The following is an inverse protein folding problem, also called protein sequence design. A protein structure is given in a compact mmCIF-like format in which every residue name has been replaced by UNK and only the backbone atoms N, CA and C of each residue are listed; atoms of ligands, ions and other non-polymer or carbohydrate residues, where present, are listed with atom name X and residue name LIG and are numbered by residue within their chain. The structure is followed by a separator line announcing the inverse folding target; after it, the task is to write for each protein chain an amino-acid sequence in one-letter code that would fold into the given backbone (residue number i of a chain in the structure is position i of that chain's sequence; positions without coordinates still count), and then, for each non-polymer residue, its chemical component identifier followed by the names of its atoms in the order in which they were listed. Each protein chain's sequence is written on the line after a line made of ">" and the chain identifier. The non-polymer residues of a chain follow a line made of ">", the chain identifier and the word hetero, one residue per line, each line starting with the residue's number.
data_IF_799776311576
#
_entry.id   IF_799776311576
#
_cell.length_a   1.000
_cell.length_b   1.000
_cell.length_c   1.000
_cell.angle_alpha   90.00
_cell.angle_beta   90.00
_cell.angle_gamma   90.00
#
_symmetry.space_group_name_H-M   'P 1'
#
loop_
_entity.id
_entity.type
_entity.pdbx_description
1 polymer ?
#
# COMPACT_ATOMS: atom_id res chain seq x y z
N UNK A 1 1.38 -3.44 8.69
CA UNK A 1 0.84 -4.51 9.98
C UNK A 1 -0.40 -4.90 9.49
N UNK A 2 -1.32 -6.19 9.23
CA UNK A 2 -2.28 -6.35 8.60
C UNK A 2 -3.46 -5.65 9.71
N UNK A 3 -4.82 -5.27 8.85
CA UNK A 3 -5.97 -4.70 9.56
C UNK A 3 -6.73 -6.02 9.71
N UNK A 4 -6.48 -6.75 10.87
CA UNK A 4 -7.38 -7.67 11.51
C UNK A 4 -8.81 -7.57 11.27
N UNK A 5 -9.12 -6.39 11.79
CA UNK A 5 -10.75 -6.59 11.79
C UNK A 5 -10.98 -6.00 10.42
N UNK A 6 -10.34 -5.58 9.23
CA UNK A 6 -11.17 -5.53 8.10
C UNK A 6 -11.00 -6.53 7.43
N UNK A 7 -10.03 -7.24 7.67
CA UNK A 7 -9.75 -8.54 7.56
C UNK A 7 -11.27 -9.78 7.89
N UNK A 8 -11.53 -9.47 9.44
CA UNK A 8 -12.52 -10.42 9.93
C UNK A 8 -13.99 -10.11 9.13
N UNK A 9 -13.67 -8.64 8.95
CA UNK A 9 -15.37 -8.05 8.20
C UNK A 9 -15.49 -8.60 6.60
N UNK A 10 -14.61 -8.67 6.08
CA UNK A 10 -14.33 -8.67 4.34
C UNK A 10 -15.07 -10.51 4.35
N UNK A 11 -14.30 -11.37 5.56
CA UNK A 11 -14.13 -12.83 5.50
C UNK A 11 -15.61 -13.14 5.86
N UNK A 12 -16.74 -12.62 6.06
CA UNK A 12 -17.71 -13.24 6.75
C UNK A 12 -18.35 -14.43 6.67
N UNK A 13 -18.44 -14.66 5.12
CA UNK A 13 -19.34 -16.02 5.11
C UNK A 13 -17.65 -17.58 5.08
N UNK A 14 -16.91 -16.85 5.40
CA UNK A 14 -15.65 -17.91 5.99
C UNK A 14 -15.30 -18.44 7.02
N UNK A 15 -16.35 -17.08 8.09
CA UNK A 15 -16.32 -17.31 9.76
C UNK A 15 -17.14 -19.48 10.38
N UNK A 16 -16.49 -19.93 11.35
CA UNK A 16 -16.85 -20.85 11.46
C UNK A 16 -17.59 -20.77 12.86
N UNK A 17 -18.40 -21.50 13.82
CA UNK A 17 -19.14 -21.19 15.01
C UNK A 17 -17.66 -22.22 16.02
N UNK A 18 -17.24 -21.30 16.69
CA UNK A 18 -16.59 -22.01 17.62
C UNK A 18 -17.36 -22.72 18.75
N UNK A 19 -17.85 -24.04 19.14
CA UNK A 19 -18.24 -24.73 20.58
C UNK A 19 -17.37 -25.11 21.57
N UNK A 20 -16.87 -24.02 22.23
CA UNK A 20 -16.55 -23.98 23.72
C UNK A 20 -16.83 -23.66 24.35
N UNK A 21 -17.46 -23.92 25.75
CA UNK A 21 -17.57 -23.27 27.10
C UNK A 21 -16.91 -21.63 27.49
N UNK A 22 -15.69 -21.20 26.54
CA UNK A 22 -14.74 -20.54 26.29
C UNK A 22 -15.40 -19.31 26.07
N UNK A 23 -15.88 -17.77 27.14
CA UNK A 23 -16.83 -16.78 26.96
C UNK A 23 -15.77 -15.50 26.79
N UNK A 24 -14.64 -16.23 26.57
CA UNK A 24 -13.43 -14.98 25.88
C UNK A 24 -12.19 -15.52 25.18
N UNK A 25 -12.65 -14.95 24.00
CA UNK A 25 -11.79 -14.45 22.59
C UNK A 25 -10.48 -14.51 22.72
N UNK A 26 -9.93 -14.29 24.03
CA UNK A 26 -8.10 -14.27 24.30
C UNK A 26 -7.47 -15.07 25.55
N UNK A 27 -8.54 -15.80 25.42
CA UNK A 27 -8.23 -17.29 26.40
C UNK A 27 -8.61 -18.23 25.33
N UNK A 28 -8.13 -19.10 24.14
CA UNK A 28 -7.90 -19.70 23.27
C UNK A 28 -6.42 -20.90 22.95
N UNK A 29 -5.53 -19.76 23.11
CA UNK A 29 -4.06 -20.52 23.29
C UNK A 29 -4.26 -21.89 23.01
N UNK A 30 -4.54 -22.50 24.03
CA UNK A 30 -4.15 -24.28 24.14
C UNK A 30 -5.31 -24.78 23.58
N UNK A 31 -6.56 -24.08 23.16
CA UNK A 31 -7.52 -24.91 22.33
C UNK A 31 -7.33 -24.52 21.00
N UNK A 32 -6.60 -23.81 20.39
CA UNK A 32 -5.83 -23.17 19.18
C UNK A 32 -5.07 -24.05 18.62
N UNK A 33 -3.78 -24.43 20.19
CA UNK A 33 -2.43 -24.92 20.00
C UNK A 33 -1.78 -23.95 19.14
N UNK A 34 -2.38 -22.89 19.18
CA UNK A 34 -1.50 -21.21 18.71
C UNK A 34 -1.20 -20.20 19.58
N UNK A 35 -0.31 -19.08 19.37
CA UNK A 35 0.34 -18.08 20.35
C UNK A 35 -0.62 -17.02 19.92
N UNK A 36 -1.25 -16.87 21.05
CA UNK A 36 -2.33 -15.08 20.79
C UNK A 36 -1.14 -13.96 20.82
N UNK A 37 -1.35 -13.49 19.46
CA UNK A 37 -0.27 -12.28 19.42
C UNK A 37 -0.98 -10.67 18.82
N UNK A 38 -2.42 -10.91 18.86
CA UNK A 38 -3.29 -9.54 19.15
C UNK A 38 -4.15 -9.86 19.99
N UNK A 39 -4.33 -9.43 21.65
CA UNK A 39 -5.60 -9.44 22.06
C UNK A 39 -6.31 -8.53 21.62
N UNK A 40 -7.88 -8.74 21.83
CA UNK A 40 -8.50 -7.99 21.49
C UNK A 40 -9.37 -6.82 22.69
N UNK A 41 -9.05 -5.62 22.66
CA UNK A 41 -9.29 -5.28 23.77
C UNK A 41 -10.91 -4.83 24.11
N UNK A 42 -11.56 -4.94 22.71
CA UNK A 42 -13.00 -4.67 22.82
C UNK A 42 -14.18 -6.06 21.96
N UNK A 43 -15.91 -6.19 22.60
CA UNK A 43 -16.12 -7.35 22.26
C UNK A 43 -16.41 -7.37 20.39
N UNK A 44 -16.10 -6.24 20.03
CA UNK A 44 -16.48 -5.73 18.37
C UNK A 44 -14.96 -6.32 17.68
N UNK A 45 -13.62 -6.29 18.24
CA UNK A 45 -12.83 -6.69 17.49
C UNK A 45 -11.94 -8.31 17.44
N UNK A 46 -11.49 -8.22 17.42
CA UNK A 46 -11.06 -9.66 17.10
C UNK A 46 -9.74 -10.24 17.85
N UNK A 47 -9.57 -11.39 18.00
CA UNK A 47 -7.90 -11.73 18.91
C UNK A 47 -7.38 -12.77 18.43
N UNK A 48 -6.26 -12.58 17.67
CA UNK A 48 -5.44 -12.78 16.75
C UNK A 48 -4.61 -13.71 17.79
N UNK A 49 -4.25 -15.56 16.76
CA UNK A 49 -3.39 -15.93 17.37
C UNK A 49 -3.03 -16.48 15.99
N UNK A 50 -1.72 -17.13 16.31
CA UNK A 50 -0.51 -17.63 15.09
C UNK A 50 -0.19 -18.65 15.50
N UNK A 51 0.43 -19.43 14.55
CA UNK A 51 0.98 -20.75 14.22
C UNK A 51 2.02 -20.60 13.21
N UNK A 52 2.36 -22.01 12.78
CA UNK A 52 3.70 -22.15 12.20
C UNK A 52 2.92 -21.31 10.69
N UNK A 53 1.85 -21.88 10.27
CA UNK A 53 0.78 -22.11 8.81
C UNK A 53 -0.04 -20.62 8.89
N UNK A 54 -0.47 -20.44 9.84
CA UNK A 54 -1.60 -19.44 9.83
C UNK A 54 -2.16 -18.80 10.56
N UNK A 55 -2.38 -17.26 10.49
CA UNK A 55 -3.08 -16.80 11.79
C UNK A 55 -4.90 -17.60 11.67
N UNK A 56 -5.21 -17.75 13.06
CA UNK A 56 -6.33 -18.06 13.39
C UNK A 56 -7.31 -16.41 14.27
N UNK A 57 -7.98 -15.87 13.87
CA UNK A 57 -8.59 -14.51 13.97
C UNK A 57 -10.25 -15.20 14.93
N UNK A 58 -10.35 -14.65 16.15
CA UNK A 58 -11.41 -14.92 17.09
C UNK A 58 -12.10 -13.74 17.59
N UNK A 59 -13.36 -13.81 17.06
CA UNK A 59 -14.28 -12.65 17.12
C UNK A 59 -15.80 -13.23 18.13
N UNK A 60 -15.86 -12.43 19.28
CA UNK A 60 -17.15 -13.02 20.19
C UNK A 60 -18.42 -11.83 19.61
N UNK A 61 -18.22 -11.51 19.10
CA UNK A 61 -19.59 -10.42 18.57
C UNK A 61 -20.50 -11.84 18.05
N UNK A 62 -21.55 -11.97 18.42
CA UNK A 62 -23.19 -13.10 18.02
C UNK A 62 -22.66 -14.55 18.44
N UNK A 63 -21.38 -14.01 19.24
CA UNK A 63 -21.22 -16.38 19.46
C UNK A 63 -19.69 -16.28 19.23
N UNK A 64 -18.81 -17.28 19.78
CA UNK A 64 -17.78 -17.19 19.67
C UNK A 64 -17.92 -17.85 18.31
N UNK A 65 -16.48 -17.10 17.46
CA UNK A 65 -16.52 -17.44 16.24
C UNK A 65 -14.82 -17.02 15.63
N UNK A 66 -14.16 -18.00 14.72
CA UNK A 66 -13.27 -18.07 14.18
C UNK A 66 -13.01 -17.81 12.40
N UNK A 67 -12.08 -17.26 12.38
CA UNK A 67 -11.38 -16.92 11.02
C UNK A 67 -9.98 -17.63 10.51
N UNK A 68 -9.60 -18.66 9.61
CA UNK A 68 -8.18 -19.27 9.38
C UNK A 68 -8.39 -18.47 8.69
N UNK A 69 -6.89 -17.81 8.28
CA UNK A 69 -6.39 -17.26 7.64
C UNK A 69 -4.91 -17.87 7.27
N UNK A 70 -4.57 -17.96 5.84
CA UNK A 70 -3.57 -19.15 5.79
C UNK A 70 -2.27 -17.88 5.70
N UNK A 71 -0.93 -17.82 6.11
CA UNK A 71 0.20 -16.72 6.13
C UNK A 71 0.30 -16.37 4.44
N UNK A 72 0.51 -17.77 3.66
CA UNK A 72 0.86 -17.69 2.59
C UNK A 72 -0.34 -17.09 1.40
N UNK A 73 -1.34 -16.59 1.84
CA UNK A 73 -2.55 -16.26 1.29
C UNK A 73 -2.61 -14.90 1.90
N UNK A 74 -2.02 -14.17 2.57
CA UNK A 74 -1.70 -12.56 2.57
C UNK A 74 -0.59 -11.93 1.99
N UNK A 75 -0.63 -12.33 0.96
CA UNK A 75 0.22 -11.53 0.05
C UNK A 75 -0.83 -9.99 -0.72
N UNK A 76 0.22 -9.05 -0.98
CA UNK A 76 0.09 -7.75 -1.61
C UNK A 76 0.93 -7.62 -3.11
N UNK A 77 0.22 -7.16 -4.72
CA UNK A 77 0.58 -7.16 -5.31
C UNK A 77 1.10 -5.62 -5.81
N UNK A 78 1.83 -4.95 -6.11
CA UNK A 78 1.81 -3.67 -6.46
C UNK A 78 2.59 -3.85 -7.84
N UNK A 79 2.07 -3.00 -8.83
CA UNK A 79 2.16 -2.39 -10.07
C UNK A 79 2.98 -1.09 -10.21
N UNK A 80 3.97 -1.22 -11.03
CA UNK A 80 4.73 0.10 -11.24
C UNK A 80 5.29 0.07 -12.73
N UNK A 81 5.19 1.52 -13.27
CA UNK A 81 6.03 1.88 -14.82
C UNK A 81 7.32 2.87 -14.57
N UNK A 82 8.34 2.01 -14.91
CA UNK A 82 9.51 2.68 -14.24
C UNK A 82 9.99 3.01 -15.62
N UNK A 83 10.46 5.06 -15.94
CA UNK A 83 11.37 5.38 -16.63
C UNK A 83 12.45 5.68 -16.46
N UNK A 84 13.23 5.65 -15.47
CA UNK A 84 14.19 6.07 -15.08
C UNK A 84 15.41 4.84 -14.69
N UNK A 85 16.63 5.10 -15.17
CA UNK A 85 17.25 3.86 -14.18
C UNK A 85 17.60 3.64 -13.48
N UNK A 86 17.43 2.74 -12.20
CA UNK A 86 16.95 2.50 -10.71
C UNK A 86 18.65 1.47 -10.75
N UNK A 87 19.15 1.34 -11.34
CA UNK A 87 20.40 0.25 -11.71
C UNK A 87 19.72 -1.30 -11.67
N UNK A 88 19.07 -1.61 -12.56
CA UNK A 88 17.72 -3.18 -12.36
C UNK A 88 18.80 -3.93 -13.82
N UNK A 89 19.57 -3.19 -14.42
CA UNK A 89 19.75 -3.76 -16.21
C UNK A 89 18.85 -3.85 -16.63
N UNK A 90 17.37 -3.40 -16.81
CA UNK A 90 16.50 -3.64 -17.63
C UNK A 90 16.15 -2.50 -18.88
N UNK A 91 15.88 -2.95 -20.08
CA UNK A 91 16.12 -1.85 -21.00
C UNK A 91 14.85 -0.76 -20.36
N UNK A 92 14.48 0.24 -20.56
CA UNK A 92 13.59 1.38 -20.23
C UNK A 92 12.52 1.86 -21.26
N UNK A 93 11.69 2.05 -21.25
CA UNK A 93 11.20 1.85 -19.64
C UNK A 93 10.90 0.27 -19.70
N UNK A 94 10.21 -0.15 -18.43
CA UNK A 94 9.66 -1.33 -17.99
C UNK A 94 8.39 -1.62 -17.07
N UNK A 95 7.97 -2.20 -17.10
CA UNK A 95 7.00 -2.57 -15.90
C UNK A 95 7.33 -3.64 -15.19
N UNK A 96 7.17 -3.36 -13.28
CA UNK A 96 7.49 -3.87 -12.88
C UNK A 96 6.07 -4.35 -11.93
N UNK A 97 6.01 -6.04 -11.18
CA UNK A 97 5.13 -6.09 -10.67
C UNK A 97 6.15 -6.86 -9.58
N UNK A 98 5.49 -6.14 -7.88
CA UNK A 98 6.18 -7.00 -6.72
C UNK A 98 4.89 -7.63 -6.30
N UNK A 99 5.51 -8.41 -5.21
CA UNK A 99 4.91 -9.42 -4.72
C UNK A 99 5.80 -9.18 -3.11
N UNK A 100 4.63 -8.75 -2.36
CA UNK A 100 4.84 -9.09 -1.05
C UNK A 100 4.38 -9.67 -0.01
N UNK A 101 4.76 -10.49 0.84
CA UNK A 101 4.22 -11.35 1.88
C UNK A 101 4.36 -11.03 3.43
N UNK A 102 4.20 -9.93 3.81
CA UNK A 102 4.43 -9.59 5.07
C UNK A 102 4.33 -10.74 5.98
N UNK A 103 3.40 -11.83 6.27
CA UNK A 103 3.28 -12.62 7.09
C UNK A 103 4.38 -13.49 6.68
N UNK A 104 5.06 -13.69 5.90
CA UNK A 104 6.37 -14.66 5.99
C UNK A 104 7.35 -14.14 5.09
N UNK A 105 7.59 -13.17 5.19
CA UNK A 105 8.54 -12.20 4.51
C UNK A 105 9.11 -12.47 3.23
N UNK A 106 8.21 -13.37 2.44
CA UNK A 106 8.58 -13.20 1.10
C UNK A 106 8.47 -12.42 0.13
N UNK A 107 9.57 -11.71 -0.62
CA UNK A 107 9.11 -10.72 -1.37
C UNK A 107 9.67 -11.42 -3.05
N UNK A 108 9.09 -10.92 -4.35
CA UNK A 108 9.94 -11.21 -5.26
C UNK A 108 9.25 -10.16 -6.51
N UNK A 109 10.03 -9.74 -7.17
CA UNK A 109 10.16 -8.69 -8.21
C UNK A 109 9.73 -9.39 -9.74
N UNK A 110 9.21 -9.28 -10.71
CA UNK A 110 9.03 -9.56 -11.90
C UNK A 110 8.93 -8.42 -12.80
N UNK A 111 10.24 -8.09 -13.64
CA UNK A 111 10.33 -7.00 -14.85
C UNK A 111 9.74 -7.62 -15.99
N UNK A 112 9.01 -6.46 -16.71
CA UNK A 112 9.25 -6.67 -18.46
C UNK A 112 9.54 -5.53 -19.13
N UNK A 113 10.46 -5.18 -19.86
CA UNK A 113 10.71 -3.95 -20.76
C UNK A 113 9.36 -3.60 -21.10
N UNK A 114 9.00 -2.64 -21.32
CA UNK A 114 7.75 -1.88 -22.13
C UNK A 114 8.24 -1.79 -23.56
N UNK A 115 7.51 -1.60 -24.77
CA UNK A 115 7.81 -1.37 -25.63
C UNK A 115 6.49 -1.33 -26.59
N UNK A 116 6.68 0.27 -27.64
CA UNK A 116 5.66 0.13 -28.84
C UNK A 116 5.89 -0.16 -29.92
N UNK A 117 4.77 -1.27 -30.55
CA UNK A 117 5.42 -1.48 -32.13
C UNK A 117 5.00 -0.38 -33.05
N UNK A 118 5.35 -0.34 -34.52
CA UNK A 118 4.43 0.39 -35.38
C UNK A 118 2.90 0.72 -35.27
N UNK A 119 2.45 -0.53 -35.21
CA UNK A 119 1.00 -0.81 -35.21
C UNK A 119 0.37 -0.12 -34.25
N UNK A 120 1.21 0.46 -32.86
CA UNK A 120 0.35 1.30 -31.93
C UNK A 120 0.09 -0.27 -30.40
N UNK A 121 1.05 -1.06 -30.46
CA UNK A 121 0.72 -1.82 -30.19
C UNK A 121 1.73 -1.94 -28.39
N UNK A 122 1.15 -1.79 -27.79
CA UNK A 122 2.02 -2.19 -26.14
C UNK A 122 2.66 -3.83 -26.25
N UNK A 123 3.89 -3.93 -25.98
CA UNK A 123 4.41 -4.83 -25.67
C UNK A 123 5.15 -5.15 -24.19
N UNK A 124 5.10 -6.04 -23.09
CA UNK A 124 5.52 -5.98 -22.19
C UNK A 124 5.75 -7.60 -21.81
N UNK A 125 7.62 -6.72 -21.93
CA UNK A 125 8.45 -8.47 -22.25
C UNK A 125 7.81 -9.40 -23.73
N UNK A 126 7.26 -10.31 -23.51
CA UNK A 126 6.86 -11.10 -24.94
C UNK A 126 5.54 -11.08 -25.08
N UNK A 127 4.76 -10.28 -24.64
CA UNK A 127 3.35 -10.64 -24.67
C UNK A 127 2.87 -9.33 -24.92
N UNK A 128 1.58 -8.40 -25.84
CA UNK A 128 1.06 -7.54 -25.61
C UNK A 128 -0.10 -7.45 -24.41
N UNK A 129 -0.64 -6.34 -24.31
CA UNK A 129 -1.19 -5.81 -23.41
C UNK A 129 -2.88 -6.19 -24.26
N UNK A 130 -3.23 -5.98 -25.42
CA UNK A 130 -3.97 -6.61 -26.29
C UNK A 130 -4.01 -7.55 -25.90
N UNK A 131 -3.13 -8.92 -25.90
CA UNK A 131 -3.42 -10.30 -25.34
C UNK A 131 -4.36 -10.63 -24.14
N UNK A 132 -5.15 -11.35 -24.25
CA UNK A 132 -5.55 -12.00 -22.98
C UNK A 132 -4.80 -13.12 -22.41
N UNK A 133 -3.69 -13.15 -22.30
CA UNK A 133 -2.41 -14.24 -21.80
C UNK A 133 -1.73 -13.27 -21.11
N UNK A 134 -1.78 -14.05 -19.99
CA UNK A 134 -0.76 -13.88 -19.32
C UNK A 134 1.07 -14.08 -19.33
N UNK A 135 2.32 -13.42 -19.51
CA UNK A 135 3.39 -13.84 -19.27
C UNK A 135 3.84 -14.72 -18.41
N UNK A 136 4.53 -15.47 -18.79
CA UNK A 136 5.57 -16.30 -17.91
C UNK A 136 6.16 -15.38 -17.11
N UNK A 137 5.79 -15.17 -15.17
CA UNK A 137 6.34 -14.31 -14.45
C UNK A 137 6.84 -15.53 -13.60
N UNK A 138 7.99 -15.88 -13.36
CA UNK A 138 8.23 -17.15 -12.42
C UNK A 138 8.71 -16.18 -11.21
N UNK A 139 8.05 -16.53 -10.18
CA UNK A 139 8.29 -15.60 -9.22
C UNK A 139 8.73 -16.86 -8.45
N UNK A 140 10.16 -17.51 -8.57
CA UNK A 140 10.48 -19.04 -7.70
C UNK A 140 11.06 -18.97 -6.15
N UNK A 141 11.17 -17.45 -6.23
CA UNK A 141 11.33 -17.31 -4.88
C UNK A 141 9.84 -17.52 -3.45
N UNK A 142 9.09 -17.19 -4.02
CA UNK A 142 7.95 -17.48 -3.52
C UNK A 142 6.71 -18.83 -3.19
N UNK A 143 7.20 -19.27 -2.05
CA UNK A 143 6.42 -20.61 -1.66
C UNK A 143 5.12 -20.60 -2.13
N UNK A 144 3.85 -19.60 -2.65
CA UNK A 144 2.54 -19.80 -2.76
C UNK A 144 2.32 -19.60 -4.26
N UNK A 145 3.16 -19.36 -4.91
CA UNK A 145 3.06 -19.34 -6.45
C UNK A 145 2.16 -20.18 -7.45
N UNK A 146 1.78 -21.37 -6.33
CA UNK A 146 0.43 -22.44 -7.06
C UNK A 146 -0.37 -21.88 -6.41
N UNK A 147 -0.87 -20.82 -5.35
CA UNK A 147 -2.19 -20.63 -4.99
C UNK A 147 -3.13 -20.44 -6.31
N UNK A 148 -4.34 -20.54 -6.05
CA UNK A 148 -5.17 -19.96 -7.20
C UNK A 148 -5.86 -18.31 -6.82
N UNK A 149 -5.42 -18.21 -5.97
CA UNK A 149 -5.88 -16.42 -5.21
C UNK A 149 -4.71 -16.04 -5.61
N UNK A 150 -3.84 -16.38 -5.73
CA UNK A 150 -2.09 -15.70 -6.30
C UNK A 150 -2.12 -15.11 -7.31
N UNK A 151 -2.76 -16.17 -8.34
CA UNK A 151 -2.82 -16.64 -9.66
C UNK A 151 -3.90 -15.68 -10.54
N UNK A 152 -5.62 -15.77 -9.45
CA UNK A 152 -6.45 -14.81 -9.84
C UNK A 152 -6.10 -13.31 -9.62
N UNK A 153 -4.99 -13.05 -8.27
CA UNK A 153 -4.87 -11.65 -8.61
C UNK A 153 -3.50 -11.30 -9.25
N UNK A 154 -2.66 -11.87 -9.68
CA UNK A 154 -1.61 -11.61 -10.86
C UNK A 154 -2.16 -11.58 -12.06
N UNK A 155 -3.26 -12.06 -12.52
CA UNK A 155 -4.13 -12.26 -13.58
C UNK A 155 -4.81 -10.87 -13.63
N UNK A 156 -5.64 -10.58 -12.32
CA UNK A 156 -6.46 -9.15 -12.41
C UNK A 156 -5.25 -7.87 -12.66
N UNK A 157 -4.18 -7.98 -12.13
CA UNK A 157 -3.12 -7.19 -12.44
C UNK A 157 -3.04 -6.89 -13.72
N UNK A 158 -2.81 -8.10 -14.38
CA UNK A 158 -2.11 -7.68 -15.84
C UNK A 158 -3.32 -7.23 -16.80
N UNK A 159 -4.33 -7.85 -16.58
CA UNK A 159 -5.66 -7.42 -17.26
C UNK A 159 -6.55 -6.13 -17.32
N UNK A 160 -6.18 -5.88 -15.89
CA UNK A 160 -7.24 -4.73 -15.43
C UNK A 160 -6.24 -3.65 -15.01
N UNK A 161 -5.28 -3.82 -14.09
CA UNK A 161 -4.77 -2.98 -13.63
C UNK A 161 -3.11 -2.16 -14.66
N UNK A 162 -2.55 -2.90 -15.61
CA UNK A 162 -1.73 -2.86 -16.09
C UNK A 162 -2.29 -1.74 -17.51
N UNK A 163 -3.36 -2.19 -18.24
CA UNK A 163 -3.98 -1.45 -19.43
C UNK A 163 -4.46 -0.01 -18.66
N UNK A 164 -4.55 0.56 -17.41
CA UNK A 164 -5.05 1.48 -17.46
C UNK A 164 -3.24 2.20 -17.17
N UNK A 165 -2.33 2.06 -17.55
CA UNK A 165 -1.17 2.48 -17.74
C UNK A 165 -0.47 2.49 -19.13
N UNK A 166 -1.79 2.33 -20.10
CA UNK A 166 -1.73 2.75 -21.10
C UNK A 166 -1.46 4.13 -21.77
N UNK A 167 -2.19 5.13 -20.97
CA UNK A 167 -1.39 6.48 -21.57
C UNK A 167 -0.31 6.84 -21.04
N UNK A 168 0.32 6.48 -19.66
CA UNK A 168 1.52 7.03 -19.44
C UNK A 168 3.02 6.41 -20.60
N UNK A 169 2.56 4.93 -20.40
CA UNK A 169 3.63 4.01 -21.32
C UNK A 169 3.27 4.63 -23.02
N UNK A 170 2.31 4.81 -23.69
CA UNK A 170 2.50 5.88 -24.62
C UNK A 170 2.92 6.87 -24.60
N UNK A 171 2.85 8.02 -23.53
CA UNK A 171 3.12 9.31 -23.52
C UNK A 171 5.07 9.37 -23.95
N UNK A 172 5.28 8.22 -23.14
CA UNK A 172 7.05 7.92 -22.98
C UNK A 172 7.44 7.66 -24.13
N UNK A 173 6.80 7.09 -25.26
CA UNK A 173 7.02 6.78 -26.02
C UNK A 173 7.13 7.86 -27.51
N UNK A 174 5.85 8.34 -27.12
CA UNK A 174 5.50 9.36 -28.13
C UNK A 174 6.51 10.89 -27.86
N UNK A 175 7.63 11.07 -26.28
CA UNK A 175 7.99 11.95 -25.85
C UNK A 175 9.48 11.97 -26.33
N UNK A 176 9.76 10.80 -27.00
CA UNK A 176 11.36 10.44 -26.99
C UNK A 176 12.14 9.71 -26.14
N UNK A 177 11.87 9.34 -24.79
CA UNK A 177 12.68 8.70 -23.75
C UNK A 177 13.40 9.74 -23.11
N UNK A 178 13.52 10.91 -23.57
CA UNK A 178 14.48 11.69 -22.31
C UNK A 178 13.65 12.06 -21.59
N UNK A 179 14.64 11.62 -20.52
CA UNK A 179 14.18 12.47 -19.16
C UNK A 179 13.78 14.30 -19.46
N UNK A 180 12.54 14.83 -19.44
CA UNK A 180 12.69 16.26 -20.25
C UNK A 180 13.43 16.99 -19.09
N UNK A 181 14.55 17.32 -20.03
CA UNK A 181 15.89 18.57 -19.54
C UNK A 181 15.00 19.75 -19.63
N UNK A 182 14.07 20.08 -19.62
CA UNK A 182 13.19 21.60 -19.42
C UNK A 182 12.10 20.98 -19.04
N UNK A 183 11.48 21.34 -17.92
CA UNK A 183 10.59 21.37 -16.84
C UNK A 183 9.46 22.16 -18.35
N UNK A 184 8.97 21.55 -19.40
CA UNK A 184 8.03 22.15 -20.64
C UNK A 184 6.61 21.70 -19.20
N UNK A 185 5.81 22.62 -19.05
CA UNK A 185 5.06 21.81 -18.24
C UNK A 185 4.25 20.55 -18.91
N UNK A 186 3.87 19.60 -18.15
CA UNK A 186 3.37 18.62 -18.87
C UNK A 186 1.77 18.66 -20.01
N UNK A 187 2.01 18.80 -21.07
CA UNK A 187 0.59 18.76 -22.10
C UNK A 187 -0.24 17.71 -21.52
N UNK A 188 -0.94 17.69 -20.46
CA UNK A 188 -1.74 16.72 -19.87
C UNK A 188 -2.95 17.33 -21.31
N UNK A 189 -3.38 16.53 -21.75
CA UNK A 189 -4.19 16.57 -23.62
C UNK A 189 -5.44 17.89 -22.98
N UNK A 190 -5.95 18.77 -23.40
CA UNK A 190 -6.80 19.82 -23.23
C UNK A 190 -7.00 20.32 -21.84
N UNK A 191 -7.24 21.69 -21.62
CA UNK A 191 -6.77 22.11 -20.21
C UNK A 191 -8.09 22.11 -19.46
N UNK A 192 -9.47 21.26 -19.64
CA UNK A 192 -10.75 21.01 -19.28
C UNK A 192 -10.66 19.27 -18.17
N UNK A 193 -9.59 18.44 -19.10
CA UNK A 193 -9.14 17.47 -18.32
C UNK A 193 -7.35 18.01 -17.38
N UNK A 194 -7.13 18.83 -17.32
CA UNK A 194 -6.01 19.07 -16.12
C UNK A 194 -7.03 19.58 -15.03
N UNK A 195 -8.00 20.28 -15.60
CA UNK A 195 -9.27 20.66 -14.58
C UNK A 195 -9.76 19.88 -13.81
N UNK A 196 -10.14 19.05 -14.17
CA UNK A 196 -10.97 17.91 -13.88
C UNK A 196 -10.08 17.09 -13.26
N UNK A 197 -8.74 16.65 -13.09
CA UNK A 197 -7.66 15.84 -12.36
C UNK A 197 -7.40 17.02 -11.44
N UNK A 198 -7.54 18.17 -11.08
CA UNK A 198 -7.03 19.13 -10.03
C UNK A 198 -7.97 19.24 -9.18
N UNK A 199 -9.39 18.85 -10.02
CA UNK A 199 -10.55 19.00 -9.33
C UNK A 199 -10.90 17.77 -8.33
N UNK A 200 -10.46 16.37 -9.01
CA UNK A 200 -10.74 15.18 -8.28
C UNK A 200 -9.32 14.89 -7.13
N UNK A 201 -8.19 15.60 -7.56
CA UNK A 201 -6.91 15.79 -6.41
C UNK A 201 -7.55 16.70 -5.12
N UNK A 202 -7.90 17.46 -5.14
CA UNK A 202 -8.43 18.19 -4.68
C UNK A 202 -9.40 18.40 -3.41
N UNK A 203 -10.64 17.06 -4.46
CA UNK A 203 -11.27 16.54 -3.03
C UNK A 203 -10.95 15.56 -2.61
N UNK A 204 -10.16 14.21 -3.18
CA UNK A 204 -9.45 13.33 -2.26
C UNK A 204 -8.63 14.18 -1.28
N UNK A 205 -7.56 15.17 -1.73
CA UNK A 205 -7.17 15.85 -0.18
C UNK A 205 -7.98 16.36 0.46
N UNK A 206 -8.92 16.86 0.34
CA UNK A 206 -10.33 17.52 1.34
C UNK A 206 -10.81 16.86 2.21
N UNK A 207 -11.37 15.55 1.81
CA UNK A 207 -11.77 14.05 2.54
C UNK A 207 -10.56 13.95 3.39
N UNK A 208 -9.59 13.56 2.92
CA UNK A 208 -8.63 12.75 4.23
C UNK A 208 -8.17 13.68 4.84
N UNK A 209 -8.24 15.14 4.78
CA UNK A 209 -7.18 15.82 5.80
C UNK A 209 -8.51 16.12 6.91
N UNK A 210 -10.10 16.11 6.32
CA UNK A 210 -11.07 16.16 7.68
C UNK A 210 -11.14 14.58 8.43
N UNK A 211 -10.37 13.43 7.95
CA UNK A 211 -10.19 12.65 8.59
C UNK A 211 -8.72 12.56 9.41
N UNK A 212 -7.97 13.14 8.82
CA UNK A 212 -6.45 13.45 9.68
C UNK A 212 -6.40 14.31 10.81
N UNK A 213 -7.70 15.31 10.66
CA UNK A 213 -7.85 16.02 11.72
C UNK A 213 -8.35 15.62 12.91
N UNK A 214 -9.28 13.98 12.49
CA UNK A 214 -9.56 13.52 13.66
C UNK A 214 -8.68 12.70 14.31
N UNK A 215 -7.67 12.24 13.63
CA UNK A 215 -6.65 11.37 13.89
C UNK A 215 -5.65 11.64 14.88
N UNK A 216 -5.08 12.84 14.55
CA UNK A 216 -4.20 13.90 15.16
C UNK A 216 -4.43 15.02 15.71
N UNK A 217 -3.77 15.49 16.79
CA UNK A 217 -4.12 16.58 18.13
C UNK A 217 -3.35 17.38 17.43
N UNK A 218 -3.70 19.01 17.55
CA UNK A 218 -3.06 19.76 16.93
C UNK A 218 -1.53 19.65 17.15
N UNK A 219 -1.13 19.48 18.44
CA UNK A 219 0.65 19.65 19.12
C UNK A 219 1.15 18.33 17.98
N UNK A 220 0.70 16.99 18.13
CA UNK A 220 0.77 16.21 17.38
C UNK A 220 1.18 16.53 15.45
N UNK A 221 0.21 17.56 14.60
CA UNK A 221 0.56 18.05 13.86
C UNK A 221 1.15 19.08 13.78
N UNK A 222 1.64 20.14 14.81
CA UNK A 222 2.53 21.12 14.97
C UNK A 222 4.24 20.15 14.82
N UNK A 223 4.03 19.37 15.72
CA UNK A 223 5.43 18.33 15.31
C UNK A 223 5.80 17.97 14.12
N UNK A 224 4.90 17.33 13.52
CA UNK A 224 5.05 17.22 11.76
C UNK A 224 4.80 17.99 11.08
N UNK A 225 4.11 19.23 11.31
CA UNK A 225 4.70 20.33 10.73
C UNK A 225 6.22 21.16 10.69
N UNK A 226 6.88 20.82 11.33
CA UNK A 226 8.02 21.18 12.03
C UNK A 226 9.30 20.06 11.12
N UNK A 227 8.88 19.10 10.93
CA UNK A 227 9.86 18.48 10.39
C UNK A 227 9.54 18.39 8.69
N UNK A 228 8.19 18.37 8.18
CA UNK A 228 7.94 18.58 7.00
C UNK A 228 8.30 19.93 6.53
N UNK A 229 8.16 20.93 6.92
CA UNK A 229 8.98 22.32 6.52
C UNK A 229 10.38 22.44 6.13
N UNK A 230 10.76 21.03 6.82
CA UNK A 230 12.71 20.59 6.25
C UNK A 230 12.86 20.00 4.98
N UNK A 231 11.55 19.48 4.31
CA UNK A 231 11.84 18.54 3.25
C UNK A 231 10.77 19.00 2.21
N UNK A 232 12.05 18.67 0.82
CA UNK A 232 11.12 19.24 -0.14
C UNK A 232 10.62 18.01 -0.91
N UNK A 233 9.62 18.12 -1.32
CA UNK A 233 8.56 16.91 -1.44
C UNK A 233 8.32 17.02 -3.29
N UNK A 234 9.17 16.75 -4.08
CA UNK A 234 9.72 17.02 -6.23
C UNK A 234 9.03 16.51 -6.57
N UNK A 235 8.31 15.57 -5.92
CA UNK A 235 7.66 14.36 -6.69
C UNK A 235 6.10 13.60 -5.53
N UNK A 236 5.15 13.41 -6.06
CA UNK A 236 4.10 12.25 -5.55
C UNK A 236 4.86 11.15 -4.88
N UNK A 237 5.89 10.79 -5.48
CA UNK A 237 6.42 9.29 -5.08
C UNK A 237 7.22 9.81 -3.68
N UNK A 238 7.31 10.86 -3.46
CA UNK A 238 8.56 11.33 -2.24
C UNK A 238 7.78 12.00 -1.46
N UNK A 239 6.36 11.43 -1.22
CA UNK A 239 5.35 11.81 -0.21
C UNK A 239 5.18 10.48 0.79
N UNK A 240 5.66 9.33 0.34
CA UNK A 240 5.85 7.89 1.18
C UNK A 240 6.77 8.37 2.22
N UNK A 241 6.22 7.81 3.33
CA UNK A 241 7.55 7.81 4.59
C UNK A 241 7.47 8.04 5.42
N UNK A 242 6.78 9.51 5.79
CA UNK A 242 6.43 10.81 6.41
C UNK A 242 7.23 10.32 7.80
N UNK A 243 6.81 9.17 8.57
CA UNK A 243 6.83 8.60 9.67
C UNK A 243 8.98 8.59 9.99
N UNK A 244 9.31 7.90 8.73
CA UNK A 244 11.18 7.99 9.05
C UNK A 244 11.21 9.26 9.22
N UNK A 245 11.08 10.53 8.64
CA UNK A 245 11.66 11.85 8.83
C UNK A 245 11.08 12.16 10.44
N UNK A 246 10.04 11.63 10.77
CA UNK A 246 9.39 12.07 12.26
C UNK A 246 10.12 11.53 12.94
N UNK A 247 10.44 9.69 12.93
CA UNK A 247 11.21 8.95 13.84
C UNK A 247 12.65 9.56 14.46
N UNK A 248 13.17 10.34 13.11
CA UNK A 248 14.59 10.48 13.12
C UNK A 248 14.61 11.39 14.08
N UNK A 249 14.04 12.83 14.29
CA UNK A 249 13.76 13.86 14.45
C UNK A 249 13.44 13.83 16.04
N UNK A 250 12.33 12.69 16.38
CA UNK A 250 12.45 12.38 17.70
C UNK A 250 13.69 12.22 18.63
N UNK A 251 14.57 11.34 17.52
CA UNK A 251 15.48 10.61 18.27
C UNK A 251 16.26 11.99 18.28
N UNK A 252 16.99 12.65 17.66
CA UNK A 252 17.67 13.52 17.25
C UNK A 252 17.39 15.31 18.08
N UNK A 253 16.63 15.55 18.30
CA UNK A 253 15.85 16.62 18.41
C UNK A 253 15.15 16.72 20.03
N UNK A 254 15.03 15.30 20.53
CA UNK A 254 13.77 15.19 21.85
C UNK A 254 12.32 16.33 21.53
N UNK A 255 11.87 15.85 19.68
CA UNK A 255 10.14 16.81 19.82
C UNK A 255 9.39 16.41 20.61
N UNK A 256 9.69 15.24 20.77
CA UNK A 256 8.33 14.61 21.96
C UNK A 256 8.30 15.29 22.87
N UNK A 257 9.51 15.40 23.69
CA UNK A 257 9.67 16.11 25.07
C UNK A 257 9.01 17.49 24.95
N UNK A 258 9.47 18.47 24.02
CA UNK A 258 9.03 19.82 23.48
C UNK A 258 7.51 19.74 23.69
N UNK A 259 7.19 18.99 22.92
CA UNK A 259 5.45 19.11 22.36
C UNK A 259 4.62 18.45 23.47
N UNK A 260 5.56 17.32 24.54
CA UNK A 260 4.76 16.65 25.31
C UNK A 260 3.87 15.75 24.67
N UNK A 261 4.25 14.65 23.79
CA UNK A 261 3.70 13.72 23.05
C UNK A 261 3.90 12.30 23.21
N UNK A 262 3.49 11.69 23.05
CA UNK A 262 3.45 10.03 22.75
C UNK A 262 3.99 9.86 21.74
N UNK A 263 5.18 9.69 21.43
CA UNK A 263 6.10 8.87 20.35
C UNK A 263 5.71 8.25 20.20
N UNK A 264 5.69 7.02 20.54
CA UNK A 264 5.18 5.37 20.19
C UNK A 264 3.56 5.48 19.58
N UNK A 265 2.78 6.20 20.33
CA UNK A 265 1.42 6.06 19.61
C UNK A 265 1.13 7.17 18.24
N UNK A 266 2.21 8.17 18.22
CA UNK A 266 2.51 9.07 17.08
C UNK A 266 3.22 8.48 15.44
N UNK A 267 4.09 7.56 15.91
CA UNK A 267 4.50 6.73 14.89
C UNK A 267 3.80 5.56 14.63
N UNK A 268 2.82 5.15 15.59
CA UNK A 268 1.73 4.24 15.60
C UNK A 268 0.99 4.53 14.26
N UNK A 269 0.61 5.70 14.34
CA UNK A 269 -0.81 6.63 13.71
C UNK A 269 -0.14 6.50 12.19
N UNK A 270 1.21 7.39 12.42
CA UNK A 270 1.61 7.63 10.77
C UNK A 270 2.44 6.30 10.20
N UNK A 271 2.55 5.43 10.65
CA UNK A 271 3.05 4.37 10.41
C UNK A 271 1.86 3.45 9.58
N UNK A 272 0.57 3.57 9.96
CA UNK A 272 -0.84 2.98 9.69
C UNK A 272 -1.45 4.22 8.56
N UNK A 273 -0.66 5.22 8.07
CA UNK A 273 -1.60 6.36 7.05
C UNK A 273 -1.18 5.32 5.85
N UNK A 274 -2.79 5.51 5.04
CA UNK A 274 -2.79 5.31 3.18
C UNK A 274 -1.93 6.23 2.87
N UNK A 275 -1.52 5.86 1.44
CA UNK A 275 -0.83 6.87 0.61
C UNK A 275 -1.57 8.09 0.60
N UNK A 276 -2.68 8.07 0.26
CA UNK A 276 -3.96 9.37 0.04
C UNK A 276 -3.56 10.08 1.77
N UNK A 277 -3.65 9.53 2.50
CA UNK A 277 -3.63 10.23 3.67
C UNK A 277 -2.56 11.04 3.83
N UNK A 278 -0.92 10.25 3.39
CA UNK A 278 0.20 10.64 3.84
C UNK A 278 0.04 11.84 3.11
N UNK A 279 -0.16 12.21 1.84
CA UNK A 279 -0.28 12.70 1.09
C UNK A 279 -0.93 13.95 1.32
N UNK A 280 -2.39 14.00 1.67
CA UNK A 280 -3.29 15.18 2.51
C UNK A 280 -2.36 15.56 3.69
N UNK A 281 -1.76 15.02 4.45
CA UNK A 281 -1.28 15.18 5.31
C UNK A 281 0.08 16.32 4.93
N UNK A 282 0.86 15.93 4.29
CA UNK A 282 1.38 17.17 3.46
C UNK A 282 1.55 18.37 2.93
N UNK A 283 0.03 18.03 1.85
CA UNK A 283 -0.28 19.26 1.16
C UNK A 283 -0.98 19.95 2.19
N UNK A 284 -1.51 19.15 3.61
CA UNK A 284 -2.40 20.40 4.67
C UNK A 284 -1.17 20.64 5.76
N UNK A 285 0.13 20.59 5.76
CA UNK A 285 0.67 20.79 6.32
C UNK A 285 2.40 21.86 5.85
N UNK A 286 2.75 21.15 4.90
CA UNK A 286 3.42 22.25 3.87
C UNK A 286 3.24 23.13 3.84
N UNK A 287 3.79 24.43 3.79
CA UNK A 287 3.60 25.85 3.63
C UNK A 287 3.32 26.30 2.15
N UNK A 288 2.38 26.45 1.44
CA UNK A 288 2.48 27.30 0.34
C UNK A 288 3.43 28.32 0.46
N UNK A 289 4.77 28.12 -0.24
CA UNK A 289 5.35 29.22 -0.36
C UNK A 289 5.07 30.21 -1.34
N UNK A 290 4.77 31.24 -0.55
CA UNK A 290 4.44 32.46 -0.70
C UNK A 290 5.38 33.30 -1.57
#
# INVERSE_FOLDING_TARGET
>A
MYDWNALWHEREAYRTGFDIHHNDANELADALRAKLIHPAAHPEEVAVYENDDRYILAGHAGGLQLLEVLKHGLFDITLRFVTEDEGQNVPLPYVEIHVDNLATEEQAVWRGEARLDDEGRIWVGKRTLDENVLPAMPFDELSFTDNAEFREALSRVWHEDLPQLRPLIEAWFHHGGAAPTHEEPAHYGDADRVQQICDRYAEIVRREQALLSRLFSDDELRLIAGVIAGIHFDSAASCRGVWLAVEARIIDDELDQQFQIDSEALLGKLKNLSYAQEVALIEALSPLQS
#
